data_IF_767169842115
#
_entry.id   IF_767169842115
#
_cell.length_a   1.000
_cell.length_b   1.000
_cell.length_c   1.000
_cell.angle_alpha   90.00
_cell.angle_beta   90.00
_cell.angle_gamma   90.00
#
_symmetry.space_group_name_H-M   'P 1'
#
loop_
_entity.id
_entity.type
_entity.pdbx_description
1 polymer ?
#
# COMPACT_ATOMS: atom_id res chain seq x y z
N UNK A 1 -19.53 -11.82 -12.59
CA UNK A 1 -20.32 -12.82 -11.57
C UNK A 1 -20.91 -11.91 -10.43
N UNK A 2 -22.41 -12.21 -10.13
CA UNK A 2 -23.27 -11.35 -9.20
C UNK A 2 -22.89 -11.48 -8.03
N UNK A 3 -22.28 -12.55 -7.68
CA UNK A 3 -21.68 -12.78 -6.76
C UNK A 3 -20.45 -11.63 -6.32
N UNK A 4 -19.79 -11.25 -7.35
CA UNK A 4 -18.50 -9.59 -6.57
C UNK A 4 -19.49 -8.89 -7.09
N UNK A 5 -20.63 -8.53 -7.32
CA UNK A 5 -21.28 -7.22 -6.96
C UNK A 5 -21.94 -6.87 -5.64
N UNK A 6 -21.52 -5.74 -5.17
CA UNK A 6 -21.87 -5.63 -3.70
C UNK A 6 -22.82 -3.95 -4.20
N UNK A 7 -24.33 -3.65 -3.66
CA UNK A 7 -24.66 -2.58 -3.66
C UNK A 7 -23.64 -1.41 -3.14
N UNK A 8 -24.01 -0.09 -3.44
CA UNK A 8 -23.05 0.63 -2.93
C UNK A 8 -23.90 1.68 -1.51
N UNK A 9 -23.29 1.52 -0.49
CA UNK A 9 -24.17 1.83 0.93
C UNK A 9 -24.14 3.30 0.74
N UNK A 10 -25.15 3.49 1.35
CA UNK A 10 -25.80 5.35 1.55
C UNK A 10 -24.75 6.05 1.88
N UNK A 11 -24.30 7.20 1.46
CA UNK A 11 -23.62 8.10 2.17
C UNK A 11 -21.64 7.90 1.61
N UNK A 12 -21.79 7.04 0.56
CA UNK A 12 -20.65 6.84 0.01
C UNK A 12 -20.52 7.20 -1.35
N UNK A 13 -19.70 8.31 -1.61
CA UNK A 13 -19.66 8.64 -3.31
C UNK A 13 -18.92 7.80 -4.29
N UNK A 14 -19.57 8.23 -5.28
CA UNK A 14 -19.03 6.91 -6.53
C UNK A 14 -17.39 6.90 -6.62
N UNK A 15 -16.90 8.33 -6.36
CA UNK A 15 -15.09 8.40 -6.44
C UNK A 15 -14.90 7.70 -5.39
N UNK A 16 -15.09 7.69 -4.09
CA UNK A 16 -15.05 6.99 -3.20
C UNK A 16 -14.94 5.21 -3.23
N UNK A 17 -15.91 4.79 -3.54
CA UNK A 17 -16.69 3.62 -3.71
C UNK A 17 -15.47 3.48 -5.04
N UNK A 18 -15.17 3.87 -6.21
CA UNK A 18 -14.51 3.18 -7.17
C UNK A 18 -12.66 3.23 -6.47
N UNK A 19 -12.40 3.97 -5.47
CA UNK A 19 -11.06 4.20 -5.00
C UNK A 19 -11.05 3.31 -4.25
N UNK A 20 -11.85 2.51 -3.51
CA UNK A 20 -11.35 1.30 -1.97
C UNK A 20 -10.90 -0.17 -2.69
N UNK A 21 -11.81 -0.31 -3.36
CA UNK A 21 -11.51 -1.78 -3.51
C UNK A 21 -10.22 -2.61 -3.01
N UNK A 22 -9.79 -2.02 -4.27
CA UNK A 22 -8.21 -2.48 -4.39
C UNK A 22 -7.21 -1.99 -3.56
N UNK A 23 -7.58 -0.82 -3.29
CA UNK A 23 -6.09 -0.74 -1.97
C UNK A 23 -6.53 -0.28 -0.93
N UNK A 24 -7.66 -0.27 -0.08
CA UNK A 24 -8.08 -0.72 1.02
C UNK A 24 -7.83 -1.65 1.46
N UNK A 25 -8.80 -2.76 0.65
CA UNK A 25 -8.59 -4.29 0.86
C UNK A 25 -7.24 -4.49 0.74
N UNK A 26 -6.03 -4.39 0.14
CA UNK A 26 -4.79 -5.05 -0.20
C UNK A 26 -4.32 -4.33 1.39
N UNK A 27 -4.21 -3.15 1.87
CA UNK A 27 -3.78 -2.47 2.89
C UNK A 27 -4.28 -3.29 4.19
N UNK A 28 -5.91 -3.42 4.28
CA UNK A 28 -6.49 -4.07 5.58
C UNK A 28 -5.73 -5.89 5.52
N UNK A 29 -5.62 -6.33 4.56
CA UNK A 29 -5.64 -7.37 4.03
C UNK A 29 -4.07 -7.89 4.61
N UNK A 30 -3.64 -6.76 4.79
CA UNK A 30 -1.36 -7.28 5.08
C UNK A 30 -2.20 -6.93 6.70
N UNK A 31 -2.36 -5.76 6.73
CA UNK A 31 -2.04 -5.37 8.25
C UNK A 31 -3.38 -6.22 9.86
N UNK A 32 -4.24 -6.13 8.72
CA UNK A 32 -5.36 -6.86 9.95
C UNK A 32 -5.35 -8.56 9.55
N UNK A 33 -5.71 -8.97 8.15
CA UNK A 33 -5.64 -10.36 8.13
C UNK A 33 -4.48 -11.20 8.36
N UNK A 34 -3.38 -11.05 7.79
CA UNK A 34 -2.09 -11.27 7.78
C UNK A 34 -1.39 -10.97 9.01
N UNK A 35 -1.69 -9.42 9.22
CA UNK A 35 -0.86 -9.19 10.41
C UNK A 35 -1.16 -8.77 11.89
N UNK A 36 -2.61 -9.42 12.00
CA UNK A 36 -3.12 -9.25 13.20
C UNK A 36 -2.71 -8.16 14.19
N UNK A 37 -2.68 -6.54 13.44
CA UNK A 37 -2.18 -5.41 13.47
C UNK A 37 -2.64 -4.96 15.07
N UNK A 38 -1.64 -4.77 16.08
CA UNK A 38 -2.26 -4.23 17.38
C UNK A 38 -1.99 -2.85 17.38
N UNK A 39 -2.11 -2.09 18.52
CA UNK A 39 -2.12 -0.99 18.49
C UNK A 39 -0.59 -0.29 18.83
N UNK A 40 0.52 -1.11 19.52
CA UNK A 40 1.97 -0.79 19.70
C UNK A 40 2.82 -1.44 18.67
N UNK A 41 2.46 -1.68 17.66
CA UNK A 41 3.02 -2.49 16.47
C UNK A 41 3.70 -0.83 16.02
N UNK A 42 5.17 -1.05 15.20
CA UNK A 42 5.29 -0.37 14.46
C UNK A 42 5.53 -0.56 13.14
N UNK A 43 4.93 0.42 12.28
CA UNK A 43 5.15 -0.43 10.99
C UNK A 43 5.85 0.89 9.95
N UNK A 44 6.41 0.60 8.59
CA UNK A 44 7.19 0.82 7.80
C UNK A 44 6.00 0.93 6.69
N UNK A 45 5.71 1.71 5.85
CA UNK A 45 5.14 1.98 4.56
C UNK A 45 5.68 2.73 3.84
N UNK A 46 6.12 1.46 2.89
CA UNK A 46 6.68 2.63 1.26
C UNK A 46 5.73 2.78 0.54
N UNK A 47 6.32 3.93 -0.06
CA UNK A 47 5.31 4.75 -1.06
C UNK A 47 4.31 5.15 -0.52
N UNK A 48 3.88 6.10 0.67
CA UNK A 48 3.04 6.19 1.51
C UNK A 48 1.96 7.17 1.01
N UNK A 49 2.47 8.01 0.01
CA UNK A 49 1.33 8.78 -0.58
C UNK A 49 0.65 8.18 -1.85
N UNK A 50 1.15 6.56 -2.23
CA UNK A 50 0.31 6.15 -3.05
C UNK A 50 -1.11 5.73 -2.53
N UNK A 51 -1.99 4.87 -3.65
CA UNK A 51 -3.51 4.14 -3.23
C UNK A 51 -3.38 3.62 -1.72
N UNK A 52 -2.90 2.34 -1.53
CA UNK A 52 -1.89 1.68 -1.09
C UNK A 52 -1.30 1.97 0.39
N UNK A 53 -1.10 3.18 0.06
CA UNK A 53 -0.03 3.71 1.02
C UNK A 53 -1.19 4.86 1.70
N UNK A 54 -1.77 5.71 1.54
CA UNK A 54 -2.85 6.44 2.06
C UNK A 54 -3.78 5.73 3.04
N UNK A 55 -4.10 4.27 2.33
CA UNK A 55 -5.24 3.42 2.74
C UNK A 55 -4.45 2.80 4.11
N UNK A 56 -2.98 2.72 3.56
CA UNK A 56 -2.72 1.76 5.39
C UNK A 56 -2.57 3.01 6.38
N UNK A 57 -1.72 4.03 6.06
CA UNK A 57 -1.44 5.25 6.77
C UNK A 57 -2.92 5.71 7.69
N UNK A 58 -3.78 5.53 6.88
CA UNK A 58 -5.59 5.55 7.39
C UNK A 58 -5.98 4.50 8.38
N UNK A 59 -5.64 2.94 8.19
CA UNK A 59 -5.91 2.30 8.79
C UNK A 59 -4.83 2.13 9.94
N UNK A 60 -3.34 2.47 10.03
CA UNK A 60 -2.73 2.77 10.97
C UNK A 60 -3.23 3.69 12.16
N UNK A 61 -3.67 4.97 11.95
CA UNK A 61 -4.50 5.86 12.13
C UNK A 61 -5.78 5.66 12.92
N UNK A 62 -6.42 4.80 12.19
CA UNK A 62 -7.61 4.52 13.08
C UNK A 62 -7.66 2.96 14.21
N UNK A 63 -6.07 2.34 13.65
CA UNK A 63 -5.73 1.53 14.72
C UNK A 63 -5.21 1.91 15.97
N UNK A 64 -4.89 3.50 16.07
CA UNK A 64 -4.55 4.28 17.02
C UNK A 64 -2.98 3.90 16.97
N UNK A 65 -2.43 3.69 15.85
CA UNK A 65 -0.50 3.55 16.06
C UNK A 65 -0.24 4.83 15.95
N UNK A 66 0.65 5.08 16.55
CA UNK A 66 1.71 5.80 17.22
C UNK A 66 3.25 6.13 16.30
N UNK A 67 3.90 4.63 16.10
CA UNK A 67 4.78 4.54 15.69
C UNK A 67 4.92 4.08 14.10
N UNK A 68 4.67 5.24 12.86
CA UNK A 68 4.51 5.13 11.74
C UNK A 68 5.40 5.88 10.83
N UNK A 69 6.46 4.98 9.92
CA UNK A 69 6.95 5.38 8.89
C UNK A 69 6.71 5.49 7.83
N UNK A 70 6.81 6.19 6.95
CA UNK A 70 6.45 6.10 5.22
C UNK A 70 7.34 6.87 4.37
N UNK A 71 7.77 6.23 3.12
CA UNK A 71 8.43 6.94 2.30
C UNK A 71 7.60 7.31 1.16
N UNK A 72 8.25 8.65 0.70
CA UNK A 72 7.89 9.06 -0.57
C UNK A 72 8.51 10.38 -1.22
N UNK A 73 8.63 10.63 -2.43
CA UNK A 73 8.56 11.96 -2.42
C UNK A 73 8.47 12.87 -1.28
N UNK A 74 9.83 13.95 -1.36
CA UNK A 74 9.81 15.44 -0.64
C UNK A 74 8.03 15.84 -0.55
N UNK A 75 8.28 16.62 -1.50
CA UNK A 75 6.96 17.05 -2.28
C UNK A 75 5.55 16.44 -1.41
N UNK A 76 5.64 15.52 -1.24
CA UNK A 76 4.26 14.31 -0.52
C UNK A 76 4.15 14.06 0.74
N UNK A 77 5.07 15.06 1.55
CA UNK A 77 5.49 14.51 3.12
C UNK A 77 4.19 15.19 3.50
N UNK A 78 3.57 16.07 3.48
CA UNK A 78 2.45 16.82 3.80
C UNK A 78 1.02 15.41 3.96
N UNK A 79 1.09 14.70 3.26
CA UNK A 79 0.13 13.61 2.98
C UNK A 79 0.31 12.84 3.97
N UNK A 80 1.75 12.40 4.24
CA UNK A 80 2.03 10.92 4.97
C UNK A 80 1.79 11.72 6.88
N UNK A 81 2.26 12.88 7.06
CA UNK A 81 2.40 13.92 8.34
C UNK A 81 0.87 14.17 8.85
N UNK A 82 -0.39 14.40 7.75
CA UNK A 82 -1.47 14.11 8.57
C UNK A 82 -1.85 13.33 9.07
N UNK A 83 -1.52 11.81 8.74
CA UNK A 83 -2.04 10.68 9.00
C UNK A 83 -1.57 10.19 10.57
N UNK A 84 -0.37 11.17 11.21
CA UNK A 84 0.34 10.70 12.41
C UNK A 84 1.61 10.22 11.97
N UNK A 85 2.51 9.98 10.67
CA UNK A 85 3.32 8.69 10.31
C UNK A 85 4.50 10.21 10.09
N UNK A 86 5.59 9.22 10.07
CA UNK A 86 7.27 9.79 10.10
C UNK A 86 7.15 9.92 8.60
N UNK A 87 7.34 10.88 7.54
CA UNK A 87 7.82 10.92 6.32
C UNK A 87 9.08 10.77 6.33
N UNK A 88 9.55 9.60 5.37
CA UNK A 88 11.17 9.71 4.76
C UNK A 88 11.23 9.93 3.50
N UNK A 89 12.27 10.79 3.11
CA UNK A 89 12.35 11.05 1.44
C UNK A 89 12.69 10.13 0.90
N UNK A 90 12.72 9.49 0.06
CA UNK A 90 13.00 7.91 -0.70
C UNK A 90 14.23 8.22 -1.63
N UNK A 91 14.54 9.69 -1.81
CA UNK A 91 15.62 9.78 -2.62
C UNK A 91 17.10 10.51 -2.10
N UNK A 92 16.81 10.90 -1.18
CA UNK A 92 17.56 11.80 0.17
C UNK A 92 17.87 11.16 1.36
N UNK A 93 17.11 9.95 1.56
CA UNK A 93 17.40 9.66 3.37
C UNK A 93 17.40 7.68 3.17
N UNK A 94 18.18 7.59 4.59
CA UNK A 94 18.12 6.16 4.11
C UNK A 94 17.13 5.35 5.57
N UNK A 95 16.11 4.99 4.78
CA UNK A 95 15.24 4.42 5.63
C UNK A 95 15.46 3.44 6.70
N UNK A 96 16.65 2.76 6.35
CA UNK A 96 17.26 1.27 7.35
C UNK A 96 17.74 2.34 8.42
N UNK A 97 18.48 3.27 8.18
CA UNK A 97 18.87 4.00 9.24
C UNK A 97 18.46 5.07 9.93
N UNK A 98 17.43 5.77 9.74
CA UNK A 98 16.25 6.27 10.19
C UNK A 98 15.62 5.08 10.99
N UNK A 99 14.84 4.03 11.16
CA UNK A 99 13.95 3.19 11.28
C UNK A 99 15.06 2.51 12.37
N UNK A 100 15.95 2.19 12.34
CA UNK A 100 16.56 1.54 13.14
C UNK A 100 17.11 2.46 14.13
N UNK A 101 17.81 3.84 13.72
CA UNK A 101 18.06 4.42 15.03
C UNK A 101 16.54 5.22 16.23
N UNK A 102 15.46 5.40 15.07
CA UNK A 102 14.10 6.17 16.14
C UNK A 102 13.44 4.53 16.53
N UNK A 103 14.02 3.62 16.68
CA UNK A 103 13.27 2.13 17.12
C UNK A 103 14.59 1.41 18.38
N UNK A 104 15.70 2.53 18.45
CA UNK A 104 16.63 1.60 19.66
C UNK A 104 17.21 -0.08 18.74
N UNK A 105 17.33 0.39 17.53
CA UNK A 105 17.48 -0.82 16.83
C UNK A 105 16.74 -2.21 16.77
N UNK A 106 15.68 -1.94 17.73
CA UNK A 106 14.80 -2.99 17.20
C UNK A 106 14.28 -3.36 16.36
N UNK A 107 13.67 -2.03 15.06
CA UNK A 107 12.99 -2.52 14.27
C UNK A 107 11.54 -2.05 14.11
N UNK A 108 11.22 -2.75 13.12
CA UNK A 108 8.97 -2.77 13.23
C UNK A 108 8.90 -3.72 12.54
N UNK A 109 7.15 -3.77 13.25
CA UNK A 109 6.54 -5.33 13.32
C UNK A 109 6.23 -5.54 12.25
N UNK A 110 6.04 -4.44 10.99
CA UNK A 110 5.08 -4.75 9.92
C UNK A 110 6.10 -3.43 8.82
N UNK A 111 6.42 -4.27 7.57
CA UNK A 111 7.03 -3.50 6.39
C UNK A 111 5.99 -3.71 5.29
N UNK A 112 5.42 -2.18 4.69
CA UNK A 112 4.43 -2.81 2.96
C UNK A 112 5.68 -2.34 2.07
N UNK A 113 5.83 -3.45 1.45
CA UNK A 113 6.66 -2.98 0.02
C UNK A 113 6.00 -3.37 -1.32
N UNK A 114 5.37 -2.10 -2.35
CA UNK A 114 5.29 -2.56 -3.26
C UNK A 114 6.56 -2.41 -4.61
N UNK A 115 7.82 -1.89 -3.78
CA UNK A 115 8.95 -1.63 -4.81
C UNK A 115 9.37 -3.33 -5.14
N UNK A 116 9.61 -4.37 -4.44
CA UNK A 116 10.27 -5.45 -5.16
C UNK A 116 11.58 -5.23 -5.05
N UNK A 117 12.46 -5.81 -5.47
CA UNK A 117 14.29 -6.16 -6.09
C UNK A 117 14.68 -5.93 -4.76
N UNK A 118 15.77 -5.42 -4.77
CA UNK A 118 16.74 -4.75 -3.02
C UNK A 118 16.10 -4.02 -2.22
N UNK A 119 15.24 -3.37 -2.27
CA UNK A 119 14.62 -3.16 -1.69
C UNK A 119 13.88 -4.08 -0.27
N UNK A 120 13.33 -5.04 -0.83
CA UNK A 120 12.48 -6.43 0.07
C UNK A 120 13.95 -6.71 0.96
N UNK A 121 15.11 -7.10 0.23
CA UNK A 121 16.59 -6.74 1.39
C UNK A 121 16.54 -5.80 2.69
N UNK A 122 16.43 -4.37 1.97
CA UNK A 122 16.56 -3.90 2.82
C UNK A 122 15.11 -3.21 3.90
N UNK A 123 14.16 -3.79 3.43
CA UNK A 123 12.64 -3.72 4.31
C UNK A 123 13.29 -5.33 5.31
N UNK A 124 13.76 -6.05 4.60
CA UNK A 124 13.84 -7.06 5.54
C UNK A 124 14.48 -7.16 7.20
N UNK A 125 15.87 -5.86 6.23
CA UNK A 125 16.80 -5.82 7.89
C UNK A 125 15.61 -4.52 8.31
N UNK A 126 14.39 -4.27 8.13
CA UNK A 126 14.26 -3.11 9.19
C UNK A 126 13.28 -3.77 10.26
N UNK A 127 12.51 -5.31 9.95
CA UNK A 127 12.29 -5.81 10.64
C UNK A 127 12.61 -6.05 12.22
N UNK A 128 12.07 -6.16 12.83
CA UNK A 128 12.02 -6.65 14.31
C UNK A 128 11.89 -8.20 14.58
N UNK A 129 12.46 -8.67 15.77
CA UNK A 129 11.95 -10.13 15.81
C UNK A 129 10.32 -10.35 15.95
N UNK A 130 9.71 -11.58 15.33
CA UNK A 130 8.45 -11.57 15.05
C UNK A 130 7.67 -10.78 14.13
N UNK A 131 8.89 -10.08 13.50
CA UNK A 131 8.21 -8.84 12.16
C UNK A 131 8.26 -9.48 11.20
N UNK A 132 6.93 -9.01 9.97
CA UNK A 132 6.22 -9.34 8.90
C UNK A 132 6.71 -8.72 7.70
N UNK A 133 7.36 -8.89 6.64
CA UNK A 133 7.22 -8.37 5.19
C UNK A 133 6.24 -8.71 4.51
N UNK A 134 5.52 -7.53 3.62
CA UNK A 134 4.50 -7.73 2.57
C UNK A 134 5.07 -7.03 2.02
N UNK A 135 5.41 -8.03 0.50
CA UNK A 135 5.67 -7.61 -1.16
C UNK A 135 4.31 -8.15 -1.69
N UNK A 136 3.77 -6.67 -2.08
CA UNK A 136 2.43 -6.68 -2.82
C UNK A 136 2.86 -6.02 -4.37
N UNK A 137 4.11 -5.68 -4.77
CA UNK A 137 4.30 -5.29 -6.26
C UNK A 137 5.64 -5.25 -6.74
N UNK A 138 5.69 -4.78 -7.70
CA UNK A 138 7.38 -4.97 -8.28
C UNK A 138 7.31 -3.39 -9.17
N UNK A 139 7.01 -2.42 -8.52
CA UNK A 139 7.55 -1.15 -9.19
C UNK A 139 8.89 -0.88 -9.77
N UNK A 140 9.60 -1.72 -8.87
CA UNK A 140 11.79 -1.50 -9.26
C UNK A 140 11.48 -2.05 -11.00
N UNK A 141 11.08 -2.94 -11.01
CA UNK A 141 10.77 -3.47 -12.43
C UNK A 141 10.38 -2.43 -13.65
N UNK A 142 9.61 -1.55 -12.99
CA UNK A 142 9.27 -0.64 -14.16
C UNK A 142 9.21 1.28 -13.95
N UNK A 143 10.66 0.86 -13.52
CA UNK A 143 10.49 2.87 -13.85
C UNK A 143 10.51 3.28 -14.54
N UNK A 144 9.94 4.59 -14.46
CA UNK A 144 9.44 5.77 -15.27
C UNK A 144 8.66 4.86 -16.61
N UNK A 145 7.85 4.06 -16.56
CA UNK A 145 6.82 3.76 -17.57
C UNK A 145 7.54 3.14 -18.85
N UNK A 146 8.33 3.27 -19.20
CA UNK A 146 8.89 2.58 -20.14
C UNK A 146 9.15 0.90 -19.69
N UNK A 147 8.54 -0.02 -20.40
CA UNK A 147 8.78 -1.47 -20.11
C UNK A 147 10.01 -1.70 -20.68
N UNK A 148 10.72 -1.68 -19.83
CA UNK A 148 12.61 -2.81 -20.10
C UNK A 148 12.25 -3.65 -19.55
N UNK A 149 12.43 -5.14 -20.70
CA UNK A 149 12.32 -6.32 -19.99
C UNK A 149 14.46 -6.41 -19.80
N UNK A 150 14.95 -5.74 -20.12
CA UNK A 150 16.58 -5.25 -19.31
C UNK A 150 16.07 -5.30 -17.93
N UNK A 151 15.46 -4.44 -17.72
CA UNK A 151 15.35 -3.63 -16.26
C UNK A 151 14.77 -4.20 -15.22
N UNK A 152 13.43 -5.02 -16.04
CA UNK A 152 12.73 -6.01 -15.14
C UNK A 152 14.07 -7.18 -14.78
N UNK A 153 14.11 -8.09 -15.71
CA UNK A 153 15.65 -8.83 -15.58
C UNK A 153 16.27 -9.20 -14.61
N UNK A 154 16.89 -7.47 -14.16
CA UNK A 154 17.76 -6.61 -13.23
C UNK A 154 17.14 -6.62 -12.35
N UNK A 155 15.96 -6.18 -12.15
CA UNK A 155 15.31 -6.18 -10.72
C UNK A 155 14.66 -7.38 -10.13
N UNK A 156 14.15 -8.34 -11.02
CA UNK A 156 13.66 -10.15 -10.91
C UNK A 156 15.09 -10.93 -10.01
N UNK A 157 16.45 -10.14 -10.78
CA UNK A 157 17.69 -11.09 -10.34
C UNK A 157 18.00 -10.48 -9.04
N UNK A 158 18.18 -8.85 -8.81
CA UNK A 158 18.13 -8.36 -7.53
C UNK A 158 17.04 -8.86 -6.35
N UNK A 159 16.18 -9.31 -6.84
CA UNK A 159 15.14 -9.93 -5.67
C UNK A 159 15.47 -10.73 -4.41
N UNK A 160 15.64 -10.77 -3.61
CA UNK A 160 16.22 -11.30 -2.60
C UNK A 160 15.67 -13.26 -2.60
N UNK A 161 15.97 -14.39 -2.58
CA UNK A 161 15.53 -15.68 -2.58
C UNK A 161 15.89 -15.72 -0.60
N UNK A 162 14.47 -16.09 -0.27
CA UNK A 162 14.10 -16.11 1.20
C UNK A 162 14.49 -17.25 2.15
N UNK A 163 15.67 -17.36 2.55
CA UNK A 163 16.43 -18.28 3.22
C UNK A 163 15.23 -18.57 4.47
N UNK A 164 14.60 -20.17 4.64
CA UNK A 164 13.98 -20.62 5.46
C UNK A 164 14.55 -20.30 7.22
N UNK A 165 16.25 -20.70 6.93
CA UNK A 165 16.77 -21.11 8.63
C UNK A 165 17.15 -19.35 8.98
N UNK A 166 16.73 -18.43 7.96
CA UNK A 166 17.19 -17.27 8.50
C UNK A 166 15.89 -16.33 8.99
N UNK A 167 14.96 -17.21 8.21
CA UNK A 167 13.74 -16.75 8.76
C UNK A 167 13.45 -17.11 9.91
N UNK A 168 13.50 -18.66 10.47
CA UNK A 168 13.08 -19.20 11.18
C UNK A 168 14.38 -18.29 12.66
N UNK A 169 15.17 -18.65 12.46
CA UNK A 169 16.54 -17.85 13.70
C UNK A 169 15.79 -16.54 14.36
N UNK A 170 15.25 -15.83 13.21
CA UNK A 170 14.73 -14.43 13.65
C UNK A 170 13.13 -14.08 13.43
N UNK A 171 12.45 -15.40 13.81
CA UNK A 171 10.86 -15.87 14.11
C UNK A 171 10.79 -14.34 13.27
N UNK A 172 10.81 -14.74 11.55
CA UNK A 172 9.98 -13.07 10.87
C UNK A 172 9.35 -14.17 9.80
N UNK A 173 8.56 -13.11 9.21
CA UNK A 173 7.46 -13.54 8.15
C UNK A 173 7.62 -13.09 6.72
N UNK A 174 7.28 -13.49 5.48
CA UNK A 174 7.16 -12.30 4.46
C UNK A 174 6.27 -13.40 3.80
N UNK A 175 4.97 -12.64 3.34
CA UNK A 175 3.65 -12.92 2.10
C UNK A 175 4.41 -12.13 1.38
N UNK A 176 3.64 -13.02 0.38
CA UNK A 176 3.38 -12.54 -0.89
C UNK A 176 2.04 -11.81 -0.94
N UNK A 177 1.16 -10.90 -1.31
CA UNK A 177 -0.34 -10.36 -1.53
C UNK A 177 -0.14 -9.93 -3.07
N UNK A 178 -1.44 -10.81 -2.79
CA UNK A 178 -1.95 -10.10 -4.66
C UNK A 178 -3.65 -11.18 -4.37
N UNK A 179 -4.12 -9.11 -4.13
CA UNK A 179 -5.59 -9.76 -4.29
C UNK A 179 -6.05 -10.15 -5.03
N UNK A 180 -5.66 -9.70 -6.24
CA UNK A 180 -6.35 -10.79 -8.01
C UNK A 180 -6.57 -11.58 -7.88
N UNK A 181 -5.91 -12.57 -7.20
CA UNK A 181 -5.91 -14.07 -7.16
C UNK A 181 -6.45 -14.84 -5.95
N UNK A 182 -6.68 -13.74 -5.20
CA UNK A 182 -7.02 -14.14 -3.49
C UNK A 182 -9.16 -14.64 -4.10
N UNK A 183 -9.41 -15.98 -3.35
CA UNK A 183 -10.39 -16.48 -3.87
C UNK A 183 -11.50 -16.81 -2.17
N UNK A 184 -11.05 -16.68 -1.52
CA UNK A 184 -11.61 -16.08 0.18
C UNK A 184 -12.74 -15.49 0.31
N UNK A 185 -14.47 -15.66 -0.69
CA UNK A 185 -14.85 -14.36 -0.70
C UNK A 185 -15.58 -13.99 0.76
N UNK A 186 -15.77 -14.88 1.55
CA UNK A 186 -15.87 -14.65 2.58
C UNK A 186 -15.05 -13.83 3.89
N UNK A 187 -13.88 -13.78 3.91
CA UNK A 187 -12.93 -13.00 4.62
C UNK A 187 -12.73 -11.68 3.08
N UNK A 188 -13.06 -11.25 1.81
CA UNK A 188 -13.01 -10.54 1.34
C UNK A 188 -14.67 -9.90 1.48
N UNK A 189 -15.50 -10.16 1.74
CA UNK A 189 -16.67 -9.38 2.07
C UNK A 189 -16.92 -9.15 3.51
N UNK A 190 -15.90 -9.78 4.69
CA UNK A 190 -16.33 -9.09 5.93
C UNK A 190 -14.52 -7.68 5.61
N UNK A 191 -13.88 -8.54 5.36
CA UNK A 191 -12.53 -6.82 5.03
C UNK A 191 -13.25 -5.77 4.36
N UNK A 192 -14.31 -5.66 3.34
CA UNK A 192 -15.04 -4.70 2.38
C UNK A 192 -15.81 -3.83 3.46
N UNK A 193 -16.58 -5.02 4.33
CA UNK A 193 -17.56 -4.04 5.42
C UNK A 193 -16.68 -3.32 6.17
N UNK A 194 -16.04 -3.58 7.20
CA UNK A 194 -14.86 -3.10 8.10
C UNK A 194 -14.10 -2.02 6.97
N UNK A 195 -13.94 -1.87 6.24
CA UNK A 195 -13.44 -0.84 5.37
C UNK A 195 -15.01 -0.06 4.93
N UNK A 196 -15.30 -0.19 4.44
CA UNK A 196 -17.45 0.61 4.23
C UNK A 196 -17.90 1.32 5.89
N UNK A 197 -17.82 1.26 7.01
CA UNK A 197 -17.86 1.12 7.96
C UNK A 197 -16.99 1.97 8.55
N UNK A 198 -15.46 1.91 8.18
CA UNK A 198 -14.57 2.75 8.49
C UNK A 198 -15.20 4.40 7.31
N UNK A 199 -15.32 4.20 6.53
CA UNK A 199 -15.91 5.38 5.38
C UNK A 199 -16.98 6.16 6.25
N UNK A 200 -18.19 5.21 6.49
CA UNK A 200 -19.22 5.82 6.57
C UNK A 200 -19.38 6.42 8.43
N UNK A 201 -18.10 6.10 9.30
CA UNK A 201 -18.03 6.97 10.22
C UNK A 201 -16.43 7.54 10.11
N UNK A 202 -16.30 8.01 8.81
CA UNK A 202 -15.05 9.37 8.76
C UNK A 202 -13.88 9.02 9.36
N UNK A 203 -13.51 7.79 9.47
CA UNK A 203 -12.28 7.03 9.92
C UNK A 203 -11.52 6.45 8.83
N UNK A 204 -12.24 6.62 7.89
CA UNK A 204 -11.45 6.31 6.42
C UNK A 204 -11.97 7.19 5.69
N UNK A 205 -10.90 8.25 4.34
CA UNK A 205 -11.31 8.95 3.84
C UNK A 205 -10.64 8.77 2.14
N UNK A 206 -11.00 8.16 1.33
CA UNK A 206 -10.66 7.65 0.20
C UNK A 206 -9.88 8.49 -0.65
N UNK A 207 -8.75 9.03 -1.07
CA UNK A 207 -7.78 9.88 -1.65
C UNK A 207 -8.32 9.70 -3.05
N UNK A 208 -8.65 10.63 -3.77
CA UNK A 208 -8.96 10.61 -5.20
C UNK A 208 -8.05 12.09 -5.54
N UNK A 209 -6.93 12.04 -6.16
CA UNK A 209 -6.00 13.12 -6.59
C UNK A 209 -6.79 13.86 -7.82
N UNK A 210 -7.02 12.86 -8.91
CA UNK A 210 -7.46 13.82 -10.32
C UNK A 210 -8.63 12.32 -11.31
N UNK A 211 -9.01 12.88 -11.80
CA UNK A 211 -10.21 12.29 -12.56
C UNK A 211 -9.82 12.86 -14.48
N UNK A 212 -9.80 11.57 -15.09
CA UNK A 212 -9.79 11.82 -16.37
C UNK A 212 -11.07 10.98 -17.02
N UNK A 213 -11.07 11.70 -18.29
CA UNK A 213 -12.17 11.20 -19.68
C UNK A 213 -11.16 9.96 -19.56
N UNK A 214 -12.38 8.96 -20.10
CA UNK A 214 -12.02 7.43 -20.71
C UNK A 214 -11.36 7.39 -21.26
N UNK A 215 -11.60 8.47 -22.62
CA UNK A 215 -10.78 8.91 -23.65
C UNK A 215 -8.89 9.11 -23.60
N UNK A 216 -8.75 9.86 -22.51
CA UNK A 216 -7.43 10.24 -21.70
C UNK A 216 -6.85 8.79 -21.01
N UNK A 217 -7.24 8.00 -21.17
CA UNK A 217 -6.49 6.71 -19.91
C UNK A 217 -5.11 6.49 -20.23
N UNK A 218 -4.62 6.95 -21.41
CA UNK A 218 -3.15 7.12 -21.51
C UNK A 218 -2.22 8.28 -20.76
N UNK A 219 -3.02 9.49 -20.98
CA UNK A 219 -2.51 10.51 -20.03
C UNK A 219 -2.64 9.92 -18.64
N UNK A 220 -3.82 9.41 -18.00
CA UNK A 220 -3.82 8.97 -16.69
C UNK A 220 -2.92 7.98 -16.20
N UNK A 221 -2.53 6.84 -17.18
CA UNK A 221 -1.40 5.70 -16.85
C UNK A 221 -0.03 6.88 -16.76
N UNK A 222 0.27 7.50 -17.61
CA UNK A 222 1.37 8.29 -17.89
C UNK A 222 1.58 9.06 -16.47
N UNK A 223 0.53 9.64 -16.03
CA UNK A 223 0.57 10.68 -14.52
C UNK A 223 0.51 9.89 -13.32
N UNK A 224 0.16 8.76 -13.37
CA UNK A 224 0.74 7.29 -12.38
C UNK A 224 2.26 7.10 -12.32
N UNK A 225 2.72 6.60 -13.76
CA UNK A 225 3.86 6.38 -14.13
C UNK A 225 5.00 6.97 -13.74
N UNK A 226 4.94 8.20 -13.65
CA UNK A 226 5.78 9.58 -13.84
C UNK A 226 5.06 9.57 -12.08
N UNK A 227 4.65 8.77 -10.85
CA UNK A 227 4.38 8.80 -9.92
C UNK A 227 4.00 10.52 -9.66
N UNK A 228 3.19 11.36 -9.99
CA UNK A 228 2.19 12.24 -9.28
C UNK A 228 1.87 12.15 -8.98
N UNK A 229 0.75 11.44 -8.93
CA UNK A 229 -0.73 10.94 -8.10
C UNK A 229 -0.22 10.85 -6.59
N UNK A 230 -1.28 11.61 -5.91
CA UNK A 230 -1.56 10.52 -4.34
C UNK A 230 -2.72 10.42 -4.39
N UNK A 231 -2.54 9.27 -3.64
CA UNK A 231 -3.84 8.42 -3.57
C UNK A 231 -4.32 7.60 -4.89
N UNK A 232 -5.66 7.58 -5.59
CA UNK A 232 -5.95 7.35 -6.84
C UNK A 232 -6.18 8.22 -7.62
N UNK A 233 -6.17 7.60 -9.14
CA UNK A 233 -6.50 8.66 -10.50
C UNK A 233 -7.42 7.40 -10.69
N UNK A 234 -8.46 8.39 -11.22
CA UNK A 234 -9.96 7.85 -11.58
C UNK A 234 -9.71 7.94 -13.33
N UNK A 235 -10.99 7.25 -13.90
CA UNK A 235 -11.77 7.66 -15.19
C UNK A 235 -12.72 7.45 -14.92
N UNK A 236 -13.54 8.76 -15.83
CA UNK A 236 -14.75 8.73 -15.80
C UNK A 236 -15.45 8.63 -17.07
N UNK A 237 -16.52 7.47 -17.21
CA UNK A 237 -17.12 7.65 -18.45
C UNK A 237 -18.10 7.95 -18.77
N UNK A 238 -18.56 8.73 -19.84
CA UNK A 238 -19.63 9.19 -20.10
C UNK A 238 -21.17 8.48 -19.78
N UNK A 239 -22.08 9.30 -19.17
CA UNK A 239 -23.03 8.39 -19.06
C UNK A 239 -23.62 8.07 -20.03
N UNK A 240 -23.60 6.82 -20.45
CA UNK A 240 -24.27 6.46 -21.72
C UNK A 240 -26.10 6.34 -21.05
N UNK A 241 -26.60 7.29 -21.86
CA UNK A 241 -27.99 7.65 -21.19
C UNK A 241 -28.75 6.29 -21.60
N UNK A 242 -29.53 5.80 -20.76
CA UNK A 242 -30.64 4.80 -20.83
C UNK A 242 -31.51 5.60 -22.28
N UNK A 243 -31.01 4.47 -23.64
CA UNK A 243 -32.15 4.47 -24.10
C UNK A 243 -33.72 3.58 -24.32
#
# INVERSE_FOLDING_TARGET
PVDRVIPLPDGISLQAAASTPVTYMTAHHMLHHLGHLRPDDKVLVHGGAGGVGTAALQLCKWAGLQQVWATSSKSKHHIIEQYGARPIDRHNEDFVAIVKTETDGKGVDHVLDPIGGDNLRRSLSCLAEGGRLYTYGLSAAAPSGKRSLLKAFFALRKTPKFDALRLMTRNRAVFGVHMGTWSDEAVMHSQLARIVDGIQTGHLDPIVDCVFDAEDVQAAHQYIHDAKNIGKVLLKFEDVGEE
#
